data_IF_810997589750
#
_entry.id   IF_810997589750
#
_cell.length_a   1.000
_cell.length_b   1.000
_cell.length_c   1.000
_cell.angle_alpha   90.00
_cell.angle_beta   90.00
_cell.angle_gamma   90.00
#
_symmetry.space_group_name_H-M   'P 1'
#
loop_
_entity.id
_entity.type
_entity.pdbx_description
1 polymer ?
#
# COMPACT_ATOMS: atom_id res chain seq x y z
N UNK A 1 -13.46 -3.18 4.14
CA UNK A 1 -12.40 -2.68 3.36
C UNK A 1 -11.15 -3.11 3.74
N UNK A 2 -10.21 -3.76 3.48
CA UNK A 2 -9.05 -4.44 3.51
C UNK A 2 -7.55 -3.28 3.66
N UNK A 3 -6.95 -3.70 4.52
CA UNK A 3 -5.52 -2.90 4.86
C UNK A 3 -4.27 -3.31 4.45
N UNK A 4 -3.65 -2.91 3.44
CA UNK A 4 -2.37 -3.98 3.07
C UNK A 4 -0.94 -2.60 3.04
N UNK A 5 -0.20 -3.57 3.32
CA UNK A 5 1.18 -3.16 3.51
C UNK A 5 1.72 -3.24 2.18
N UNK A 6 2.25 -2.33 0.94
CA UNK A 6 3.41 -2.72 -0.06
C UNK A 6 4.67 -2.08 0.56
N UNK A 7 5.47 -2.70 0.28
CA UNK A 7 6.69 -2.89 0.35
C UNK A 7 7.57 -3.09 -0.97
N UNK A 8 8.27 -2.45 -1.49
CA UNK A 8 9.16 -3.18 -2.35
C UNK A 8 10.30 -3.70 -2.18
N UNK A 9 10.60 -4.15 -2.88
CA UNK A 9 11.79 -5.04 -2.61
C UNK A 9 12.97 -4.60 -3.78
N UNK A 10 12.62 -3.90 -4.48
CA UNK A 10 13.83 -3.45 -5.55
C UNK A 10 14.63 -2.07 -5.41
N UNK A 11 15.66 -1.07 -5.36
CA UNK A 11 16.86 -0.26 -5.20
C UNK A 11 15.31 1.24 -5.91
N UNK A 12 14.74 1.28 -6.86
CA UNK A 12 14.17 1.76 -7.90
C UNK A 12 12.13 2.14 -6.93
N UNK A 13 12.82 3.06 -5.82
CA UNK A 13 11.37 2.99 -5.10
C UNK A 13 10.81 4.34 -5.32
N UNK A 14 10.95 4.90 -5.90
CA UNK A 14 9.96 6.27 -6.38
C UNK A 14 8.72 5.55 -7.62
N UNK A 15 9.54 4.35 -8.61
CA UNK A 15 8.21 3.76 -9.46
C UNK A 15 7.04 3.23 -7.84
N UNK A 16 7.40 2.71 -7.34
CA UNK A 16 5.71 2.27 -6.29
C UNK A 16 5.43 3.78 -6.27
N UNK A 17 6.30 4.77 -5.41
CA UNK A 17 5.34 6.00 -5.20
C UNK A 17 4.42 6.68 -6.30
N UNK A 18 5.28 6.69 -7.51
CA UNK A 18 4.50 7.36 -8.50
C UNK A 18 3.26 6.44 -8.75
N UNK A 19 3.42 5.09 -9.21
CA UNK A 19 2.10 4.33 -9.09
C UNK A 19 1.18 3.98 -8.19
N UNK A 20 1.31 4.46 -7.04
CA UNK A 20 0.47 4.83 -5.66
C UNK A 20 -0.27 6.01 -5.45
N UNK A 21 0.60 7.17 -5.92
CA UNK A 21 -0.12 8.18 -6.07
C UNK A 21 -1.23 8.45 -7.27
N UNK A 22 -0.80 7.75 -8.14
CA UNK A 22 -1.50 8.15 -9.57
C UNK A 22 -3.14 7.00 -9.54
N UNK A 23 -2.89 5.98 -8.85
CA UNK A 23 -3.95 5.16 -8.90
C UNK A 23 -5.00 5.31 -7.01
N UNK A 24 -4.18 6.20 -6.41
CA UNK A 24 -5.07 6.17 -4.50
C UNK A 24 -4.79 7.89 -4.52
N UNK A 25 -5.95 8.34 -3.67
CA UNK A 25 -6.03 9.60 -3.14
C UNK A 25 -4.91 9.54 -1.78
N UNK A 26 -3.50 10.16 -1.98
CA UNK A 26 -2.88 10.08 -0.86
C UNK A 26 -3.38 11.11 0.69
N UNK A 27 -3.23 10.09 1.69
CA UNK A 27 -3.67 10.48 2.85
C UNK A 27 -5.44 10.25 3.31
N UNK A 28 -6.01 10.04 1.95
CA UNK A 28 -7.28 9.24 1.93
C UNK A 28 -7.28 7.75 1.84
N UNK A 29 -6.83 7.39 0.88
CA UNK A 29 -6.75 5.68 0.47
C UNK A 29 -5.38 4.97 0.53
N UNK A 30 -4.54 5.82 0.63
CA UNK A 30 -3.12 5.39 0.79
C UNK A 30 -2.08 6.27 2.17
N UNK A 31 -1.26 6.03 2.75
CA UNK A 31 -0.49 6.57 3.57
C UNK A 31 0.85 5.95 3.28
N UNK A 32 1.54 7.00 3.10
CA UNK A 32 3.74 6.64 3.21
C UNK A 32 3.78 6.51 4.58
N UNK A 33 4.45 5.40 4.65
CA UNK A 33 5.09 5.19 5.87
C UNK A 33 6.69 6.13 5.90
N UNK A 34 6.45 6.66 7.46
CA UNK A 34 7.75 7.47 7.43
C UNK A 34 9.24 6.82 7.76
N UNK A 35 10.20 7.62 7.27
CA UNK A 35 11.18 7.11 6.70
C UNK A 35 11.48 5.55 5.79
N UNK A 36 10.87 5.39 5.19
CA UNK A 36 10.68 4.06 4.63
C UNK A 36 9.42 4.03 3.26
N UNK A 37 10.24 3.12 2.04
CA UNK A 37 9.37 3.63 0.73
C UNK A 37 7.85 2.90 0.92
N UNK A 38 7.78 2.33 1.84
CA UNK A 38 6.76 1.36 2.03
C UNK A 38 5.43 2.06 1.99
N UNK A 39 4.49 1.98 1.58
CA UNK A 39 2.89 2.26 1.57
C UNK A 39 1.80 1.48 2.27
N UNK A 40 0.25 2.31 3.24
CA UNK A 40 -0.14 1.53 3.40
C UNK A 40 -1.50 2.29 2.51
N UNK A 41 -2.28 0.97 2.20
CA UNK A 41 -3.16 1.40 1.43
C UNK A 41 -4.49 0.63 1.77
N UNK A 42 -5.86 1.59 1.35
CA UNK A 42 -7.29 0.93 1.58
C UNK A 42 -7.38 0.56 0.32
N UNK A 43 -8.18 -0.78 0.44
CA UNK A 43 -8.43 -1.46 -0.75
C UNK A 43 -9.39 -2.21 -0.68
N UNK A 44 -10.46 -2.10 -1.78
CA UNK A 44 -11.38 -3.15 -1.31
C UNK A 44 -11.37 -4.46 -2.75
N UNK A 45 -10.77 -5.22 -1.64
CA UNK A 45 -10.42 -6.60 -2.68
C UNK A 45 -9.87 -7.30 -1.95
N UNK A 46 -8.90 -8.26 -2.49
CA UNK A 46 -7.66 -9.30 -1.92
C UNK A 46 -6.46 -8.87 -2.45
N UNK A 47 -5.24 -9.08 -2.06
CA UNK A 47 -3.42 -8.37 -2.47
C UNK A 47 -3.62 -9.16 -3.40
N UNK A 48 -4.30 -9.94 -3.83
CA UNK A 48 -4.05 -10.42 -5.44
C UNK A 48 -4.68 -9.65 -6.68
N UNK A 49 -6.17 -8.79 -6.25
CA UNK A 49 -6.64 -7.89 -6.74
C UNK A 49 -6.10 -6.73 -7.17
N UNK A 50 -5.40 -6.11 -5.91
CA UNK A 50 -4.75 -5.16 -5.50
C UNK A 50 -3.17 -5.22 -6.69
N UNK A 51 -2.31 -6.78 -6.02
CA UNK A 51 -1.55 -6.77 -7.39
C UNK A 51 -1.40 -6.22 -8.83
N UNK A 52 -2.36 -6.84 -9.43
CA UNK A 52 -3.05 -6.64 -10.36
C UNK A 52 -3.20 -5.05 -10.73
N UNK A 53 -4.13 -4.56 -9.82
CA UNK A 53 -4.19 -3.03 -9.98
C UNK A 53 -3.14 -2.45 -10.16
N UNK A 54 -2.48 -2.57 -8.97
CA UNK A 54 -0.45 -2.16 -9.61
C UNK A 54 0.09 -2.66 -10.31
N UNK A 55 -0.58 -3.49 -11.37
CA UNK A 55 0.20 -3.94 -12.51
C UNK A 55 1.22 -4.86 -12.52
N UNK A 56 1.52 -5.29 -11.18
CA UNK A 56 2.69 -6.10 -10.83
C UNK A 56 2.32 -7.77 -11.43
N UNK A 57 1.76 -8.15 -11.17
CA UNK A 57 1.17 -9.55 -11.71
C UNK A 57 0.30 -9.50 -12.70
N UNK A 58 -0.23 -8.66 -13.30
CA UNK A 58 -1.30 -9.10 -14.44
C UNK A 58 -0.72 -8.53 -15.52
N UNK A 59 0.48 -8.79 -16.42
CA UNK A 59 0.73 -7.44 -17.44
C UNK A 59 2.03 -8.82 -18.05
N UNK A 60 1.66 -9.14 -19.07
CA UNK A 60 2.42 -10.09 -19.84
C UNK A 60 4.16 -9.48 -20.02
N UNK A 61 4.14 -8.32 -20.33
CA UNK A 61 5.29 -7.61 -20.29
C UNK A 61 6.34 -7.16 -18.93
N UNK A 62 5.84 -7.87 -17.73
CA UNK A 62 6.66 -7.62 -16.39
C UNK A 62 6.01 -6.31 -15.86
N UNK A 63 6.36 -6.49 -14.18
CA UNK A 63 6.05 -5.20 -13.41
C UNK A 63 6.96 -4.03 -13.84
N UNK A 64 6.16 -2.46 -14.15
CA UNK A 64 7.28 -1.80 -14.15
C UNK A 64 7.40 -0.65 -13.08
N UNK A 65 6.84 -0.96 -11.71
CA UNK A 65 7.24 -0.64 -10.60
C UNK A 65 8.29 -1.62 -9.80
N UNK A 66 8.65 -2.84 -10.54
CA UNK A 66 9.34 -3.63 -10.04
C UNK A 66 8.79 -4.69 -8.85
N UNK A 67 9.79 -5.46 -8.38
CA UNK A 67 9.39 -6.57 -7.41
C UNK A 67 8.66 -5.84 -6.15
N UNK A 68 7.68 -6.40 -5.66
CA UNK A 68 7.25 -5.63 -4.28
C UNK A 68 6.42 -6.57 -3.44
N UNK A 69 6.01 -6.64 -2.45
CA UNK A 69 5.56 -7.44 -1.33
C UNK A 69 4.25 -6.84 -1.04
N UNK A 70 3.14 -7.14 -1.13
CA UNK A 70 1.80 -6.47 -0.53
C UNK A 70 1.17 -7.89 0.63
N UNK A 71 1.13 -7.03 1.72
CA UNK A 71 1.18 -8.05 2.92
C UNK A 71 -0.58 -7.31 3.24
N UNK A 72 -1.36 -8.54 4.01
CA UNK A 72 -3.12 -7.91 4.34
C UNK A 72 -2.09 -7.48 6.10
N UNK A 73 -2.57 -6.47 6.01
CA UNK A 73 -2.76 -6.04 8.00
C UNK A 73 -3.78 -5.84 8.47
N UNK A 74 -4.04 -7.20 9.35
CA UNK A 74 -5.39 -7.47 10.42
C UNK A 74 -5.27 -6.57 11.83
N UNK A 75 -3.91 -6.09 11.93
CA UNK A 75 -3.47 -5.49 13.38
C UNK A 75 -2.60 -4.42 13.37
N UNK A 76 -2.58 -3.28 13.98
CA UNK A 76 -0.91 -2.71 14.40
C UNK A 76 -0.70 -2.78 15.92
N UNK A 77 0.55 -2.76 16.13
CA UNK A 77 0.47 -2.76 17.11
C UNK A 77 2.45 -1.99 17.18
N UNK A 78 2.21 -0.69 18.09
CA UNK A 78 3.78 0.43 17.74
C UNK A 78 3.29 1.26 18.30
N UNK A 79 4.44 2.17 17.78
CA UNK A 79 4.67 3.47 18.03
C UNK A 79 4.74 4.73 16.56
N UNK A 80 3.90 5.23 16.19
CA UNK A 80 4.21 6.07 14.95
C UNK A 80 3.54 7.24 15.30
N UNK A 81 3.44 8.19 14.24
CA UNK A 81 2.56 9.57 14.34
C UNK A 81 1.06 9.38 14.27
N UNK A 82 0.49 10.33 15.56
CA UNK A 82 -1.19 9.79 15.84
C UNK A 82 -1.58 9.79 14.39
N UNK A 83 -1.58 10.53 13.43
CA UNK A 83 -2.34 10.80 12.34
C UNK A 83 -2.27 9.39 11.79
N UNK A 84 -1.41 9.27 11.59
CA UNK A 84 -1.40 7.52 10.79
C UNK A 84 -2.37 6.63 12.11
N UNK A 85 -2.21 6.70 12.99
CA UNK A 85 -3.23 5.45 14.00
C UNK A 85 -4.29 6.06 13.71
N UNK A 86 -4.61 7.65 13.61
CA UNK A 86 -6.07 7.89 13.92
C UNK A 86 -6.27 7.04 12.34
N UNK A 87 -5.53 7.70 11.13
CA UNK A 87 -6.26 6.79 9.85
C UNK A 87 -6.40 5.10 9.63
N UNK A 88 -5.42 4.62 10.31
CA UNK A 88 -5.04 2.64 10.65
C UNK A 88 -6.35 2.85 11.11
N UNK A 89 -7.16 3.73 12.25
CA UNK A 89 -8.15 3.07 13.68
C UNK A 89 -9.69 3.02 12.73
N UNK A 90 -9.95 4.57 12.30
CA UNK A 90 -11.30 4.60 11.33
C UNK A 90 -11.03 3.36 10.21
N UNK A 91 -10.42 3.14 9.58
CA UNK A 91 -10.28 1.83 9.17
C UNK A 91 -11.04 0.53 8.81
N UNK A 92 -9.85 0.04 10.11
CA UNK A 92 -10.20 -1.19 11.11
C UNK A 92 -11.51 -0.70 11.36
N UNK A 93 -12.40 0.20 12.12
CA UNK A 93 -13.98 0.11 12.29
C UNK A 93 -14.83 0.40 11.37
N UNK A 94 -14.14 0.42 9.74
CA UNK A 94 -15.27 -0.22 8.85
C UNK A 94 -14.93 -1.22 8.12
N UNK A 95 -14.09 -2.55 8.62
CA UNK A 95 -14.02 -3.35 8.55
C UNK A 95 -15.65 -4.49 8.69
#
# INVERSE_FOLDING_TARGET
MGIFLITPLNEEHHLLADEVNSLFTVYEDAWPLQNSPSWLVAFKGTSIELSNHLQVTGTNEGSKIGSILITSVGSYYGRGPSTMWEWLKERFEQE
#
